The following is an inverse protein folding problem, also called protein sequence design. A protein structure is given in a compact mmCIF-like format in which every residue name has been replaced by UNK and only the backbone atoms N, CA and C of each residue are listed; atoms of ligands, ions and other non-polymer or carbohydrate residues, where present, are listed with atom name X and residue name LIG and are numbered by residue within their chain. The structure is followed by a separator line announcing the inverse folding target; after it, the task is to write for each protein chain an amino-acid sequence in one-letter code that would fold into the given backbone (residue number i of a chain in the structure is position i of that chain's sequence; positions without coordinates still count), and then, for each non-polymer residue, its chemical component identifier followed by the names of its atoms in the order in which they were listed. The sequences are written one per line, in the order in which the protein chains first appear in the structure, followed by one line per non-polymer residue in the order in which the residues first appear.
data_IF_918853417861
#
_entry.id   IF_918853417861
#
_cell.length_a   1.000
_cell.length_b   1.000
_cell.length_c   1.000
_cell.angle_alpha   90.00
_cell.angle_beta   90.00
_cell.angle_gamma   90.00
#
_symmetry.space_group_name_H-M   'P 1'
#
loop_
_entity.id
_entity.type
_entity.pdbx_description
1 polymer ?
#
# COMPACT_ATOMS: atom_id res chain seq x y z
N UNK A 1 45.74 34.74 44.65
CA UNK A 1 44.16 34.04 44.20
C UNK A 1 43.65 34.10 43.18
N UNK A 2 44.39 33.40 41.58
CA UNK A 2 43.49 33.56 40.84
C UNK A 2 42.72 32.69 40.19
N UNK A 3 41.42 33.17 39.91
CA UNK A 3 40.64 32.03 39.79
C UNK A 3 40.64 31.73 38.36
N UNK A 4 40.57 29.99 37.80
CA UNK A 4 40.58 29.95 36.68
C UNK A 4 39.12 30.00 36.45
N UNK A 5 38.47 29.87 35.61
CA UNK A 5 37.59 29.55 34.95
C UNK A 5 37.28 28.99 34.03
N UNK A 6 37.46 27.60 34.09
CA UNK A 6 37.41 26.44 32.67
C UNK A 6 36.17 26.12 32.68
N UNK A 7 35.06 26.68 31.55
CA UNK A 7 33.71 26.35 31.07
C UNK A 7 33.76 25.10 30.31
N UNK A 8 33.20 24.30 30.53
CA UNK A 8 33.87 22.91 29.85
C UNK A 8 32.11 22.87 29.28
N UNK A 9 32.08 23.05 27.77
CA UNK A 9 30.95 23.09 27.41
C UNK A 9 31.20 21.68 26.02
N UNK A 10 30.67 20.69 27.08
CA UNK A 10 30.91 19.49 26.22
C UNK A 10 29.78 19.06 25.66
N UNK A 11 29.75 20.08 23.92
CA UNK A 11 28.38 19.84 23.61
C UNK A 11 28.25 18.33 22.48
N UNK A 12 27.57 17.62 23.14
CA UNK A 12 27.33 16.03 22.79
C UNK A 12 26.30 16.30 21.92
N UNK A 13 27.34 16.03 20.78
CA UNK A 13 26.75 16.12 19.33
C UNK A 13 26.29 14.25 19.23
N UNK A 14 25.84 13.57 19.99
CA UNK A 14 25.15 12.22 19.61
C UNK A 14 24.49 12.56 17.97
N UNK A 15 25.11 12.68 16.78
CA UNK A 15 24.94 12.45 15.53
C UNK A 15 25.09 11.00 15.24
N UNK A 16 23.59 10.62 15.47
CA UNK A 16 23.84 8.67 15.43
C UNK A 16 23.68 8.15 13.91
N UNK A 17 24.95 8.55 13.48
CA UNK A 17 25.46 8.23 12.27
C UNK A 17 24.94 6.91 12.22
N UNK A 18 24.29 6.24 11.33
CA UNK A 18 23.80 5.30 10.65
C UNK A 18 24.45 5.50 9.52
N UNK A 19 25.60 3.76 9.67
CA UNK A 19 26.33 3.76 8.56
C UNK A 19 25.84 3.23 7.21
N UNK A 20 25.35 4.13 6.65
CA UNK A 20 25.30 3.03 5.17
C UNK A 20 25.98 1.96 4.70
N UNK A 21 25.18 0.81 4.26
CA UNK A 21 26.13 -0.22 3.36
C UNK A 21 27.15 0.26 2.82
N UNK A 22 28.29 -0.88 3.18
CA UNK A 22 29.82 -0.45 2.84
C UNK A 22 30.05 -1.37 1.32
N UNK A 23 29.26 -2.63 1.23
CA UNK A 23 29.05 -3.41 0.19
C UNK A 23 29.25 -2.59 -0.94
N UNK A 24 29.89 -3.55 -2.43
CA UNK A 24 29.71 -2.19 -3.39
C UNK A 24 28.69 -2.30 -4.03
N UNK A 25 28.04 -1.33 -5.24
CA UNK A 25 26.69 -1.29 -5.90
C UNK A 25 26.66 -2.43 -6.20
N UNK A 26 27.39 -3.17 -7.09
CA UNK A 26 27.35 -4.29 -7.97
C UNK A 26 26.72 -5.05 -7.19
N UNK A 27 27.19 -5.79 -5.77
CA UNK A 27 26.63 -6.88 -4.86
C UNK A 27 25.54 -5.90 -4.28
N UNK A 28 25.50 -4.93 -4.16
CA UNK A 28 24.00 -4.19 -3.54
C UNK A 28 22.98 -4.79 -4.69
N UNK A 29 23.26 -4.58 -6.26
CA UNK A 29 22.32 -4.89 -6.87
C UNK A 29 21.89 -6.44 -7.15
N UNK A 30 22.88 -7.20 -6.60
CA UNK A 30 22.64 -8.48 -6.49
C UNK A 30 21.60 -9.05 -5.90
N UNK A 31 21.75 -8.19 -4.60
CA UNK A 31 20.32 -8.87 -3.93
C UNK A 31 19.19 -8.45 -3.92
N UNK A 32 19.05 -7.42 -4.75
CA UNK A 32 17.41 -7.37 -4.95
C UNK A 32 17.15 -7.77 -6.50
N UNK A 33 17.95 -8.65 -7.27
CA UNK A 33 17.29 -8.92 -8.76
C UNK A 33 16.43 -7.95 -9.39
N UNK A 34 17.40 -6.80 -9.44
CA UNK A 34 16.23 -5.50 -10.35
C UNK A 34 14.86 -5.08 -9.78
N UNK A 35 14.54 -5.30 -8.33
CA UNK A 35 13.48 -4.93 -8.11
C UNK A 35 13.79 -3.59 -7.18
N UNK A 36 14.97 -3.39 -7.10
CA UNK A 36 15.68 -1.79 -6.30
C UNK A 36 16.93 -1.96 -7.00
N UNK A 37 17.09 -0.47 -7.25
CA UNK A 37 18.79 0.05 -8.22
C UNK A 37 19.13 0.68 -7.07
N UNK A 38 20.22 0.09 -6.79
CA UNK A 38 21.71 0.91 -5.40
C UNK A 38 22.08 1.80 -6.64
N UNK A 39 22.36 3.15 -5.93
CA UNK A 39 23.51 3.63 -6.71
C UNK A 39 24.30 4.75 -5.61
N UNK A 40 25.34 5.52 -5.48
CA UNK A 40 26.04 5.90 -4.79
C UNK A 40 26.33 7.81 -5.67
N UNK A 41 25.74 8.75 -4.66
CA UNK A 41 25.51 9.75 -5.03
C UNK A 41 25.87 10.56 -4.27
N UNK A 42 26.46 11.67 -4.05
CA UNK A 42 27.58 12.37 -3.35
C UNK A 42 27.69 12.07 -1.98
N UNK A 43 28.16 10.86 -2.16
CA UNK A 43 28.69 10.12 -0.85
C UNK A 43 27.40 9.57 -0.03
N UNK A 44 25.94 9.18 -0.72
CA UNK A 44 24.96 8.53 -0.19
C UNK A 44 25.00 7.26 -0.96
N UNK A 45 24.40 6.36 -0.35
CA UNK A 45 23.73 5.10 -0.82
C UNK A 45 22.58 5.25 -1.31
N UNK A 46 22.29 5.38 -2.19
CA UNK A 46 20.79 5.74 -2.57
C UNK A 46 19.62 4.45 -2.84
N UNK A 47 18.50 4.13 -2.84
CA UNK A 47 18.11 2.73 -2.95
C UNK A 47 16.73 3.08 -3.95
N UNK A 48 16.50 2.80 -5.12
CA UNK A 48 15.68 3.48 -6.06
C UNK A 48 14.84 1.78 -6.23
N UNK A 49 13.43 1.86 -5.59
CA UNK A 49 12.66 0.88 -5.74
C UNK A 49 11.68 1.14 -7.44
N UNK A 50 11.93 0.34 -7.95
CA UNK A 50 11.22 0.07 -8.37
C UNK A 50 9.69 -0.47 -8.74
N UNK A 51 9.19 0.56 -10.04
CA UNK A 51 7.36 0.45 -10.04
C UNK A 51 7.43 -0.71 -10.70
N UNK A 52 7.74 -1.28 -12.02
CA UNK A 52 7.96 -2.51 -12.81
C UNK A 52 8.41 -3.59 -12.53
N UNK A 53 9.06 -4.15 -11.31
CA UNK A 53 9.18 -5.26 -11.15
C UNK A 53 7.61 -5.99 -10.72
N UNK A 54 7.74 -7.09 -10.92
CA UNK A 54 6.31 -8.17 -10.85
C UNK A 54 6.83 -8.51 -9.80
N UNK A 55 7.71 -9.24 -8.96
CA UNK A 55 8.31 -9.22 -7.67
C UNK A 55 9.06 -8.45 -7.05
N UNK A 56 9.08 -8.03 -5.61
CA UNK A 56 9.74 -7.35 -4.80
C UNK A 56 10.70 -8.15 -4.02
N UNK A 57 11.93 -8.31 -4.35
CA UNK A 57 12.24 -9.42 -3.41
C UNK A 57 14.23 -8.62 -3.15
N UNK A 58 14.22 -9.05 -2.09
CA UNK A 58 16.07 -8.52 -1.43
C UNK A 58 16.33 -9.46 -0.45
N UNK A 59 17.36 -9.79 -0.99
CA UNK A 59 17.55 -11.73 -0.56
C UNK A 59 18.17 -11.23 1.58
N UNK A 60 18.78 -9.49 1.49
CA UNK A 60 19.53 -9.06 2.81
C UNK A 60 18.77 -8.17 3.12
N UNK A 61 19.17 -7.93 4.33
CA UNK A 61 18.87 -6.20 4.97
C UNK A 61 19.89 -5.42 4.00
N UNK A 62 19.78 -4.08 4.13
CA UNK A 62 20.36 -3.14 3.20
C UNK A 62 20.16 -1.88 4.36
N UNK A 63 21.37 -1.04 4.93
CA UNK A 63 20.83 0.22 5.18
C UNK A 63 21.52 1.10 4.00
N UNK A 64 20.10 2.17 3.71
CA UNK A 64 20.86 2.78 2.79
C UNK A 64 20.41 4.69 3.60
N UNK A 65 21.07 5.60 2.92
CA UNK A 65 20.97 7.10 3.28
C UNK A 65 19.68 7.58 2.74
N UNK A 66 18.64 6.86 1.24
CA UNK A 66 17.99 7.80 0.78
C UNK A 66 17.33 6.29 0.48
N UNK A 67 15.83 6.46 0.05
CA UNK A 67 14.67 6.06 0.05
C UNK A 67 14.03 6.55 -1.56
N UNK A 68 13.74 6.36 -2.95
CA UNK A 68 13.46 6.90 -3.96
C UNK A 68 12.40 5.89 -4.80
N UNK A 69 11.36 6.00 -5.00
CA UNK A 69 10.58 5.54 -5.85
C UNK A 69 10.04 5.46 -6.86
N UNK A 70 9.95 5.22 -8.16
CA UNK A 70 9.86 5.42 -9.33
C UNK A 70 8.16 5.55 -9.72
N UNK A 71 7.39 4.87 -8.52
CA UNK A 71 5.95 4.71 -8.76
C UNK A 71 5.34 5.93 -8.80
N UNK A 72 4.21 6.65 -9.92
CA UNK A 72 4.07 7.93 -9.89
C UNK A 72 2.40 7.48 -9.29
N UNK A 73 1.69 8.44 -8.91
CA UNK A 73 0.53 8.52 -8.34
C UNK A 73 -0.42 9.42 -9.00
N UNK A 74 -2.14 9.34 -8.91
CA UNK A 74 -2.96 10.32 -9.23
C UNK A 74 -2.88 11.20 -8.06
N UNK A 75 -2.64 12.24 -8.96
CA UNK A 75 -3.02 13.67 -7.50
C UNK A 75 -4.48 13.43 -6.88
N UNK A 76 -4.47 13.95 -5.66
CA UNK A 76 -5.60 13.90 -4.87
C UNK A 76 -6.61 12.65 -5.03
N UNK A 77 -5.70 11.68 -5.42
CA UNK A 77 -6.30 10.34 -5.25
C UNK A 77 -5.90 9.03 -4.38
N UNK A 78 -6.93 8.28 -3.74
CA UNK A 78 -6.34 8.07 -2.71
C UNK A 78 -5.94 6.21 -3.16
N UNK A 79 -4.94 5.74 -3.11
CA UNK A 79 -3.95 4.33 -3.52
C UNK A 79 -3.64 3.87 -2.16
N UNK A 80 -3.32 2.73 -2.62
CA UNK A 80 -2.67 1.60 -1.42
C UNK A 80 -1.29 1.36 -1.38
N UNK A 81 0.04 1.71 -0.81
CA UNK A 81 1.29 1.16 -0.66
C UNK A 81 1.76 0.26 0.48
N UNK A 82 2.52 -0.54 0.00
CA UNK A 82 3.71 -1.71 1.68
C UNK A 82 4.94 -0.82 0.95
N UNK A 83 5.79 -1.04 2.14
CA UNK A 83 6.87 -0.14 2.00
C UNK A 83 8.05 -1.65 2.44
N UNK A 84 9.13 -1.25 1.95
CA UNK A 84 10.37 -2.22 2.26
C UNK A 84 11.05 -2.26 3.40
N UNK A 85 10.85 -1.11 4.15
CA UNK A 85 11.19 -0.52 5.28
C UNK A 85 10.60 0.21 6.70
N UNK A 86 10.96 0.17 7.23
CA UNK A 86 10.32 1.13 8.73
C UNK A 86 10.56 2.36 8.24
N UNK A 87 9.87 3.26 8.64
CA UNK A 87 10.05 4.77 8.76
C UNK A 87 9.35 5.65 9.56
N UNK A 88 9.59 6.57 10.32
CA UNK A 88 8.93 8.06 11.26
C UNK A 88 8.22 8.88 10.10
N UNK A 89 6.98 8.72 10.69
CA UNK A 89 5.58 9.61 9.81
C UNK A 89 5.77 10.46 9.11
N UNK A 90 6.91 11.42 10.21
CA UNK A 90 7.11 12.80 9.74
C UNK A 90 8.22 12.86 9.08
N UNK A 91 9.19 11.82 8.37
CA UNK A 91 10.16 11.65 6.96
C UNK A 91 9.17 11.34 6.12
N UNK A 92 7.79 10.94 6.00
CA UNK A 92 6.85 10.90 4.50
C UNK A 92 6.96 12.45 4.13
N UNK A 93 7.30 12.32 3.04
CA UNK A 93 6.88 14.27 2.18
C UNK A 93 6.17 13.77 1.17
N UNK A 94 5.29 14.87 0.80
CA UNK A 94 4.60 14.71 -0.63
C UNK A 94 3.28 13.99 -0.29
N UNK A 95 2.77 13.47 0.78
CA UNK A 95 1.83 12.66 1.66
C UNK A 95 1.67 12.09 2.57
N UNK A 96 0.58 11.49 3.09
CA UNK A 96 0.35 11.08 4.49
C UNK A 96 -0.02 9.58 4.17
N UNK A 97 0.72 8.63 5.26
CA UNK A 97 -0.26 7.05 5.12
C UNK A 97 -1.26 7.28 6.36
N UNK A 98 -1.53 6.20 6.28
CA UNK A 98 -3.36 6.10 6.82
C UNK A 98 -3.34 4.56 6.95
N UNK A 99 -4.02 4.36 8.17
CA UNK A 99 -4.10 2.49 8.47
C UNK A 99 -5.91 2.18 8.19
N UNK A 100 -5.89 0.76 8.10
CA UNK A 100 -7.47 0.98 8.04
C UNK A 100 -7.82 0.54 9.78
N UNK A 101 -9.26 1.36 10.04
CA UNK A 101 -9.56 1.32 11.56
C UNK A 101 -10.72 0.76 11.40
N UNK A 102 -11.98 0.16 10.40
CA UNK A 102 -12.70 -0.55 10.13
C UNK A 102 -13.36 -0.68 9.40
N UNK A 103 -14.01 -1.61 9.01
CA UNK A 103 -15.34 -1.51 8.03
C UNK A 103 -16.50 -1.82 9.10
N UNK A 104 -17.28 -0.72 8.25
CA UNK A 104 -18.84 -0.27 9.12
C UNK A 104 -19.90 -0.71 8.07
N UNK A 105 -21.36 0.09 8.98
CA UNK A 105 -22.18 0.00 8.31
C UNK A 105 -22.81 -1.12 7.38
N UNK A 106 -22.84 -2.75 8.33
CA UNK A 106 -23.01 -3.51 7.55
C UNK A 106 -22.24 -3.83 5.91
N UNK A 107 -20.48 -3.45 5.71
CA UNK A 107 -19.76 -3.42 5.10
C UNK A 107 -19.97 -2.95 3.90
N UNK A 108 -20.74 -1.15 4.10
CA UNK A 108 -20.80 -0.36 3.07
C UNK A 108 -20.30 0.68 3.55
N UNK A 109 -19.13 1.15 4.39
CA UNK A 109 -17.88 2.14 4.55
C UNK A 109 -16.95 0.99 5.38
N UNK A 110 -15.91 2.11 4.69
CA UNK A 110 -14.31 1.41 5.60
C UNK A 110 -13.84 3.17 5.28
N UNK A 111 -13.12 2.70 6.90
CA UNK A 111 -12.36 3.88 7.62
C UNK A 111 -11.23 4.06 7.52
N UNK A 112 -10.38 5.12 7.02
CA UNK A 112 -8.83 4.90 7.10
C UNK A 112 -8.50 6.08 7.90
N UNK A 113 -7.89 5.98 8.84
CA UNK A 113 -6.99 7.22 9.67
C UNK A 113 -5.86 7.26 10.11
N UNK A 114 -5.39 7.85 10.70
CA UNK A 114 -3.96 8.27 10.95
C UNK A 114 -3.33 7.02 11.56
N UNK A 115 -2.07 6.62 11.36
CA UNK A 115 -0.79 5.77 12.65
C UNK A 115 -0.63 6.24 13.24
N UNK A 116 -1.36 5.66 14.76
CA UNK A 116 -1.18 6.37 15.78
C UNK A 116 0.45 6.33 16.36
N UNK A 117 1.23 5.26 16.40
CA UNK A 117 2.34 4.67 16.78
C UNK A 117 3.33 5.95 15.98
N UNK A 118 2.82 6.81 15.24
CA UNK A 118 4.34 7.78 14.67
C UNK A 118 5.19 6.54 13.78
N UNK A 119 5.28 5.82 13.14
CA UNK A 119 6.04 4.91 12.44
C UNK A 119 5.42 4.21 11.47
N UNK A 120 5.26 4.34 10.23
CA UNK A 120 4.84 3.04 9.08
C UNK A 120 6.39 2.16 9.48
N UNK A 121 5.18 0.70 9.60
CA UNK A 121 5.72 -0.47 9.60
C UNK A 121 6.55 -0.89 8.47
N UNK A 122 7.52 -1.09 7.96
CA UNK A 122 7.90 -2.46 6.79
C UNK A 122 6.87 -3.75 6.70
N UNK A 123 6.69 -3.74 5.64
CA UNK A 123 6.10 -4.52 5.16
C UNK A 123 4.09 -4.96 5.58
N UNK A 124 4.03 -3.78 6.50
CA UNK A 124 2.31 -3.25 6.42
C UNK A 124 1.58 -2.36 5.49
N UNK A 125 0.41 -2.98 4.61
CA UNK A 125 -0.45 -2.07 3.95
C UNK A 125 -0.97 -0.95 4.56
N UNK A 126 -1.00 0.40 3.85
CA UNK A 126 -1.06 1.70 4.26
C UNK A 126 -2.18 2.09 2.95
N UNK A 127 -2.84 2.83 3.19
CA UNK A 127 -3.58 4.05 2.24
C UNK A 127 -2.72 5.48 2.41
N UNK A 128 -1.90 5.84 0.91
CA UNK A 128 -1.07 7.09 0.87
C UNK A 128 -2.30 7.98 0.43
N UNK A 129 -2.04 8.94 0.94
CA UNK A 129 -3.01 10.65 0.70
C UNK A 129 -2.13 11.31 0.45
N UNK A 130 -1.88 12.14 -0.67
CA UNK A 130 -1.01 13.16 -1.07
C UNK A 130 -1.45 14.60 -1.23
N UNK A 131 -0.50 15.07 -0.88
CA UNK A 131 -0.38 16.63 -0.16
C UNK A 131 -1.08 17.32 -1.74
N UNK A 132 -2.29 17.94 -1.72
CA UNK A 132 -2.72 18.85 -2.74
C UNK A 132 -1.76 19.00 -4.09
N UNK A 133 -2.49 18.00 -5.00
CA UNK A 133 -1.99 17.99 -6.58
C UNK A 133 -0.24 17.42 -6.60
N UNK A 134 0.29 16.36 -5.30
CA UNK A 134 1.54 15.75 -5.51
C UNK A 134 1.18 14.86 -6.08
N UNK A 135 2.18 14.02 -7.07
CA UNK A 135 2.63 13.08 -7.72
C UNK A 135 2.89 11.77 -7.04
N UNK A 136 3.78 11.53 -5.80
CA UNK A 136 5.23 11.47 -5.46
C UNK A 136 5.51 11.25 -4.02
N UNK A 137 5.67 10.42 -3.25
CA UNK A 137 6.30 10.07 -2.04
C UNK A 137 7.37 10.70 -1.92
N UNK A 138 8.13 11.45 -0.83
CA UNK A 138 9.82 10.94 -1.04
C UNK A 138 10.00 11.15 0.50
N UNK A 139 11.25 9.68 1.08
CA UNK A 139 11.40 9.23 2.20
C UNK A 139 12.75 10.40 2.67
N UNK A 140 13.08 10.75 3.78
CA UNK A 140 13.81 11.85 4.43
C UNK A 140 14.62 10.51 5.31
N UNK A 141 15.68 10.91 5.41
CA UNK A 141 16.49 10.40 6.27
C UNK A 141 16.89 8.52 5.91
N UNK A 142 18.05 8.05 6.73
CA UNK A 142 18.62 6.88 6.77
C UNK A 142 17.47 5.89 7.10
N UNK A 143 17.64 4.37 6.11
CA UNK A 143 16.55 3.58 6.68
C UNK A 143 17.32 2.22 6.15
N UNK A 144 16.61 0.89 7.03
CA UNK A 144 17.22 0.09 6.72
C UNK A 144 15.79 -0.63 5.88
N UNK A 145 16.01 -0.76 4.33
CA UNK A 145 15.62 -1.84 3.56
C UNK A 145 15.87 -3.35 3.96
N UNK A 146 14.50 -3.94 4.81
CA UNK A 146 14.31 -5.25 5.29
C UNK A 146 14.26 -6.34 3.70
N UNK A 147 14.85 -7.70 3.93
CA UNK A 147 14.87 -8.86 3.64
C UNK A 147 13.64 -9.32 3.07
N UNK A 148 13.13 -9.77 2.17
CA UNK A 148 12.13 -10.24 2.02
C UNK A 148 11.56 -12.10 2.57
N UNK A 149 12.29 -11.69 3.47
CA UNK A 149 11.78 -13.02 4.26
C UNK A 149 10.86 -13.48 5.57
N UNK A 150 10.42 -15.01 5.79
CA UNK A 150 9.26 -14.83 6.44
C UNK A 150 8.67 -14.04 7.20
N UNK A 151 10.03 -14.20 7.93
CA UNK A 151 10.09 -13.40 9.52
C UNK A 151 9.72 -11.92 9.15
N UNK A 152 10.18 -11.14 8.60
CA UNK A 152 10.05 -9.62 8.47
C UNK A 152 8.50 -9.74 8.04
N UNK A 153 7.94 -10.91 7.07
CA UNK A 153 6.59 -10.78 6.66
C UNK A 153 5.59 -11.07 7.59
N UNK A 154 5.48 -12.72 8.19
CA UNK A 154 4.96 -12.71 9.00
C UNK A 154 4.65 -12.33 10.61
N UNK A 155 6.02 -11.70 11.11
CA UNK A 155 5.86 -11.14 12.37
C UNK A 155 5.46 -9.86 13.18
N UNK A 156 4.91 -8.98 12.18
CA UNK A 156 4.26 -7.83 12.85
C UNK A 156 2.81 -8.17 13.18
N UNK A 157 1.96 -7.60 14.31
CA UNK A 157 0.62 -7.48 14.09
C UNK A 157 0.08 -6.44 13.04
N UNK A 158 0.56 -5.34 12.69
CA UNK A 158 1.00 -4.37 11.69
C UNK A 158 0.53 -5.09 10.18
N UNK A 159 1.39 -6.34 10.17
CA UNK A 159 1.63 -7.27 8.54
C UNK A 159 0.01 -7.66 8.34
N UNK A 160 -0.82 -8.18 9.59
CA UNK A 160 -1.64 -9.19 9.73
C UNK A 160 -2.85 -8.55 10.86
N UNK A 161 -3.73 -7.40 10.83
CA UNK A 161 -4.28 -6.97 11.49
C UNK A 161 -5.73 -7.47 11.51
N UNK A 162 -5.90 -8.34 12.08
CA UNK A 162 -7.14 -9.22 12.65
C UNK A 162 -7.82 -8.18 13.83
N UNK A 163 -6.79 -7.73 14.54
CA UNK A 163 -7.44 -6.50 15.25
C UNK A 163 -7.86 -5.66 15.29
N UNK A 164 -9.61 -6.16 15.38
CA UNK A 164 -10.40 -4.97 15.27
C UNK A 164 -11.28 -4.16 14.03
N UNK A 165 -11.00 -5.46 13.18
CA UNK A 165 -11.65 -4.81 11.94
C UNK A 165 -12.91 -5.88 10.89
N UNK A 166 -13.61 -6.60 12.43
CA UNK A 166 -15.09 -7.28 11.76
C UNK A 166 -14.56 -7.73 10.71
N UNK A 167 -13.95 -9.06 10.85
CA UNK A 167 -13.81 -10.20 9.34
C UNK A 167 -12.69 -9.33 8.45
N UNK A 168 -12.59 -8.22 8.38
CA UNK A 168 -11.68 -7.55 6.97
C UNK A 168 -10.22 -7.21 7.74
N UNK A 169 -9.52 -7.62 6.53
CA UNK A 169 -7.96 -7.84 6.90
C UNK A 169 -7.50 -6.64 5.35
N UNK A 170 -6.39 -6.09 5.80
CA UNK A 170 -5.15 -5.32 4.90
C UNK A 170 -4.27 -5.88 4.51
N UNK A 171 -4.20 -6.26 3.14
CA UNK A 171 -3.33 -7.54 2.88
C UNK A 171 -2.25 -6.35 2.02
N UNK A 172 -0.71 -6.71 2.62
CA UNK A 172 0.43 -6.62 1.47
C UNK A 172 0.55 -7.39 0.49
N UNK A 173 0.96 -7.07 -0.53
CA UNK A 173 2.01 -7.94 -1.62
C UNK A 173 3.18 -7.64 -2.13
N UNK A 174 4.20 -8.84 -1.96
CA UNK A 174 5.65 -8.37 -2.14
C UNK A 174 5.53 -8.73 -3.77
N UNK A 175 4.43 -9.54 -4.46
CA UNK A 175 4.75 -10.04 -5.99
C UNK A 175 3.29 -9.33 -6.57
N UNK A 176 3.52 -8.90 -8.08
CA UNK A 176 2.62 -8.56 -8.86
C UNK A 176 1.08 -10.55 -8.26
N UNK A 177 0.04 -9.71 -7.76
CA UNK A 177 -1.10 -11.08 -7.55
C UNK A 177 -2.35 -10.14 -8.86
N UNK A 178 -2.68 -11.62 -9.31
CA UNK A 178 -4.11 -11.39 -9.93
C UNK A 178 -5.59 -12.00 -9.99
N UNK A 179 -6.51 -11.40 -9.65
CA UNK A 179 -7.69 -12.49 -9.86
C UNK A 179 -8.00 -12.75 -11.06
N UNK A 180 -8.51 -13.67 -11.56
CA UNK A 180 -9.31 -14.18 -12.82
C UNK A 180 -9.92 -15.12 -12.94
N UNK A 181 -11.14 -15.32 -13.25
CA UNK A 181 -12.11 -16.69 -12.80
C UNK A 181 -11.60 -18.17 -13.53
N UNK A 182 -10.21 -18.07 -13.61
CA UNK A 182 -9.52 -19.35 -14.01
C UNK A 182 -8.03 -19.18 -13.11
N UNK A 183 -8.00 -18.39 -12.77
CA UNK A 183 -6.74 -18.25 -11.81
C UNK A 183 -6.33 -18.54 -10.62
N UNK A 184 -5.23 -18.53 -10.13
CA UNK A 184 -4.67 -19.22 -8.68
C UNK A 184 -5.75 -18.46 -7.74
N UNK A 185 -5.69 -17.40 -7.85
CA UNK A 185 -6.56 -16.21 -6.84
C UNK A 185 -8.21 -16.58 -6.96
N UNK A 186 -8.86 -17.15 -7.67
CA UNK A 186 -10.09 -17.24 -8.18
C UNK A 186 -11.34 -17.49 -7.02
N UNK A 187 -10.40 -17.87 -5.93
CA UNK A 187 -11.27 -18.14 -4.82
C UNK A 187 -11.84 -16.79 -3.85
N UNK A 188 -11.07 -15.64 -4.42
CA UNK A 188 -10.58 -15.03 -3.77
C UNK A 188 -12.08 -13.93 -4.40
N UNK A 189 -11.77 -13.55 -5.88
CA UNK A 189 -13.07 -12.96 -5.88
C UNK A 189 -14.32 -12.59 -5.58
N UNK A 190 -14.42 -11.50 -5.38
CA UNK A 190 -15.71 -10.83 -4.56
C UNK A 190 -15.14 -10.78 -3.14
N UNK A 191 -14.53 -10.80 -2.48
CA UNK A 191 -13.75 -11.04 -1.30
C UNK A 191 -12.91 -10.11 -0.94
N UNK A 192 -12.33 -9.41 -2.67
CA UNK A 192 -11.23 -8.51 -2.31
C UNK A 192 -11.90 -7.42 -3.07
N UNK A 193 -11.69 -6.04 -2.06
CA UNK A 193 -11.72 -4.28 -2.68
C UNK A 193 -10.32 -3.88 -2.87
N UNK A 194 -10.10 -3.04 -3.42
CA UNK A 194 -9.28 -2.26 -3.74
C UNK A 194 -9.46 -0.71 -4.58
N UNK A 195 -8.76 0.04 -4.37
CA UNK A 195 -8.14 1.57 -5.36
C UNK A 195 -8.17 0.85 -6.69
N UNK A 196 -8.97 1.48 -7.44
CA UNK A 196 -9.49 1.58 -9.08
C UNK A 196 -7.91 2.17 -9.64
N UNK A 197 -7.25 1.51 -10.53
CA UNK A 197 -5.81 2.04 -11.06
C UNK A 197 -6.05 2.77 -12.42
N UNK A 198 -7.06 3.20 -12.88
CA UNK A 198 -7.21 3.36 -14.06
C UNK A 198 -8.78 3.50 -14.18
N UNK A 199 -9.10 4.82 -14.96
CA UNK A 199 -10.66 5.19 -15.56
C UNK A 199 -11.44 4.35 -16.09
N UNK A 200 -12.38 3.68 -16.48
CA UNK A 200 -12.59 2.67 -17.19
C UNK A 200 -14.45 3.18 -17.68
N UNK A 201 -14.91 2.99 -18.74
CA UNK A 201 -16.00 3.86 -19.12
C UNK A 201 -16.97 2.40 -20.13
N UNK A 202 -18.56 2.42 -20.20
CA UNK A 202 -18.83 2.08 -21.13
C UNK A 202 -18.99 0.45 -20.49
N UNK A 203 -19.07 -0.34 -20.88
CA UNK A 203 -19.26 -1.80 -20.98
C UNK A 203 -17.85 -2.17 -20.01
N UNK A 204 -16.66 -1.57 -20.74
CA UNK A 204 -16.11 -2.17 -19.36
C UNK A 204 -15.76 -1.71 -17.30
N UNK A 205 -16.53 -0.69 -17.73
CA UNK A 205 -17.32 0.29 -16.14
C UNK A 205 -18.30 -0.98 -15.63
N UNK A 206 -19.11 -0.88 -16.06
CA UNK A 206 -20.17 -2.41 -16.26
C UNK A 206 -19.91 -3.38 -15.48
N UNK A 207 -19.01 -3.86 -16.20
CA UNK A 207 -18.50 -5.25 -16.13
C UNK A 207 -17.79 -5.14 -14.69
N UNK A 208 -16.66 -3.84 -14.43
CA UNK A 208 -16.10 -4.33 -13.08
C UNK A 208 -16.86 -3.78 -11.71
N UNK A 209 -18.23 -2.92 -12.10
CA UNK A 209 -19.51 -2.29 -11.15
C UNK A 209 -20.51 -1.99 -11.86
N UNK A 210 -20.93 -3.29 -11.12
CA UNK A 210 -22.37 -3.31 -11.87
C UNK A 210 -23.52 -1.78 -12.05
N UNK A 211 -24.00 -1.39 -12.69
CA UNK A 211 -24.99 -0.54 -12.88
C UNK A 211 -24.24 0.93 -12.65
N UNK A 212 -22.75 0.64 -13.11
CA UNK A 212 -21.97 1.84 -13.36
C UNK A 212 -21.57 2.24 -14.93
N UNK A 213 -21.81 3.12 -15.62
CA UNK A 213 -21.14 3.62 -17.08
C UNK A 213 -19.70 3.76 -17.08
N UNK A 214 -19.64 4.73 -15.74
CA UNK A 214 -17.88 5.04 -15.43
C UNK A 214 -17.77 4.41 -14.11
N UNK A 215 -16.09 4.21 -14.09
CA UNK A 215 -15.40 3.67 -12.78
C UNK A 215 -14.02 5.07 -12.75
N UNK A 216 -13.85 5.32 -12.06
CA UNK A 216 -12.68 6.75 -11.48
C UNK A 216 -11.51 5.57 -10.67
N UNK A 217 -10.32 6.82 -11.22
CA UNK A 217 -8.84 6.29 -10.60
C UNK A 217 -9.29 6.95 -8.85
N UNK A 218 -8.58 5.72 -8.14
CA UNK A 218 -9.17 5.78 -6.43
C UNK A 218 -11.19 5.65 -6.18
N UNK A 219 -11.69 5.44 -7.14
CA UNK A 219 -12.83 4.64 -6.57
C UNK A 219 -12.68 3.45 -6.05
N UNK A 220 -13.02 3.22 -5.10
CA UNK A 220 -12.98 1.30 -4.02
C UNK A 220 -13.74 0.44 -4.57
N UNK A 221 -13.48 -0.53 -4.91
CA UNK A 221 -14.38 -1.45 -5.70
C UNK A 221 -14.11 -2.83 -5.64
N UNK A 222 -14.80 -3.48 -5.16
CA UNK A 222 -15.11 -4.94 -5.40
C UNK A 222 -14.35 -5.98 -6.43
N UNK A 223 -13.98 -6.47 -6.27
CA UNK A 223 -12.63 -7.36 -7.41
C UNK A 223 -13.55 -8.41 -8.14
N UNK A 224 -13.68 -8.09 -9.02
CA UNK A 224 -14.39 -9.05 -10.47
C UNK A 224 -13.04 -9.84 -10.89
N UNK A 225 -12.16 -9.07 -11.60
CA UNK A 225 -10.83 -9.33 -12.67
C UNK A 225 -10.20 -8.14 -12.66
N UNK A 226 -8.82 -8.62 -11.91
CA UNK A 226 -7.93 -7.60 -11.45
C UNK A 226 -6.95 -7.78 -11.44
N UNK A 227 -5.87 -7.19 -11.03
CA UNK A 227 -3.95 -7.16 -11.16
C UNK A 227 -3.65 -5.82 -9.79
N UNK A 228 -2.48 -6.25 -9.54
CA UNK A 228 -2.26 -5.74 -8.04
C UNK A 228 -0.56 -5.71 -8.57
N UNK A 229 -0.15 -4.76 -8.37
CA UNK A 229 1.74 -4.57 -8.48
C UNK A 229 2.33 -5.07 -7.48
N UNK A 230 3.25 -5.58 -7.02
CA UNK A 230 4.65 -5.57 -5.55
C UNK A 230 4.09 -3.84 -5.15
N UNK A 231 4.70 -3.82 -3.66
CA UNK A 231 4.40 -3.15 -2.90
C UNK A 231 3.31 -2.31 -2.64
N UNK A 232 2.41 -2.99 -3.08
CA UNK A 232 0.62 -2.96 -2.69
C UNK A 232 0.02 -3.30 -1.98
N UNK A 233 -1.32 -2.94 -1.35
CA UNK A 233 -2.19 -3.92 -0.57
C UNK A 233 -3.85 -4.07 -1.49
N UNK A 234 -4.22 -4.91 -0.81
CA UNK A 234 -5.65 -4.74 -1.05
C UNK A 234 -6.67 -5.41 0.36
N UNK A 235 -7.86 -4.48 0.54
CA UNK A 235 -8.91 -5.35 1.65
C UNK A 235 -9.58 -6.88 0.89
N UNK A 236 -9.21 -7.16 2.09
CA UNK A 236 -9.83 -8.54 2.04
C UNK A 236 -11.06 -9.09 2.79
N UNK A 237 -12.41 -9.63 2.95
CA UNK A 237 -12.88 -9.85 3.33
C UNK A 237 -12.44 -11.51 3.91
N UNK A 238 -12.14 -12.14 5.05
CA UNK A 238 -11.88 -13.31 5.66
C UNK A 238 -12.49 -13.82 6.52
N UNK A 239 -13.45 -13.87 6.85
CA UNK A 239 -14.62 -14.48 7.70
C UNK A 239 -14.01 -14.51 9.05
N UNK A 240 -14.79 -15.00 9.75
CA UNK A 240 -14.68 -14.96 11.45
C UNK A 240 -14.08 -15.98 11.90
N UNK A 241 -13.22 -17.19 11.42
CA UNK A 241 -12.92 -18.02 11.61
C UNK A 241 -11.09 -17.90 11.38
N UNK A 242 -10.62 -17.42 10.60
CA UNK A 242 -9.25 -16.48 10.55
C UNK A 242 -9.19 -15.30 11.13
N UNK A 243 -9.71 -14.51 11.78
CA UNK A 243 -10.09 -13.49 12.80
C UNK A 243 -11.19 -13.25 13.72
N UNK A 244 -10.63 -13.68 14.67
CA UNK A 244 -11.35 -14.11 15.93
C UNK A 244 -11.60 -12.83 16.70
N UNK A 245 -12.55 -11.77 16.86
CA UNK A 245 -13.21 -10.62 17.46
C UNK A 245 -12.56 -10.76 18.80
N UNK A 246 -11.77 -9.98 19.27
CA UNK A 246 -11.39 -10.14 20.82
C UNK A 246 -12.38 -9.93 21.83
N UNK A 247 -12.93 -10.41 22.11
CA UNK A 247 -14.07 -10.30 23.15
C UNK A 247 -14.26 -8.95 24.32
N UNK A 248 -12.78 -8.69 24.75
CA UNK A 248 -12.20 -7.25 25.45
C UNK A 248 -13.04 -6.52 24.45
N UNK A 249 -13.55 -6.50 23.09
CA UNK A 249 -14.62 -4.92 22.58
C UNK A 249 -15.52 -4.98 21.99
N UNK A 250 -16.01 -6.04 22.80
CA UNK A 250 -17.68 -5.84 23.33
C UNK A 250 -17.49 -4.61 24.67
N UNK A 251 -17.17 -3.53 24.13
CA UNK A 251 -17.58 -2.60 25.13
C UNK A 251 -18.93 -2.30 25.42
N UNK A 252 -19.62 -3.14 26.39
CA UNK A 252 -21.05 -3.42 26.05
C UNK A 252 -21.70 -2.04 26.93
N UNK A 253 -22.49 -1.72 26.53
CA UNK A 253 -23.41 -1.49 27.75
C UNK A 253 -23.71 -2.74 28.46
N UNK A 254 -23.94 -2.97 29.61
CA UNK A 254 -24.32 -4.53 29.93
C UNK A 254 -25.76 -4.61 29.09
N UNK A 255 -25.96 -5.93 28.48
CA UNK A 255 -27.03 -6.16 28.10
C UNK A 255 -27.77 -6.16 29.14
N UNK A 256 -29.39 -5.44 29.06
CA UNK A 256 -30.13 -6.04 29.98
C UNK A 256 -30.50 -7.20 29.72
N UNK A 257 -30.79 -7.85 31.31
CA UNK A 257 -31.37 -9.54 30.73
C UNK A 257 -32.62 -9.82 30.09
N UNK A 258 -31.86 -10.48 28.64
CA UNK A 258 -33.12 -10.61 27.24
C UNK A 258 -32.49 -10.01 26.59
N UNK A 259 -31.35 -9.26 25.70
CA UNK A 259 -31.05 -9.08 25.07
C UNK A 259 -29.51 -9.96 24.59
N UNK A 260 -30.33 -10.83 23.39
CA UNK A 260 -29.47 -11.59 22.77
C UNK A 260 -28.10 -11.04 22.32
N UNK A 261 -26.83 -11.63 22.15
CA UNK A 261 -25.71 -10.81 22.11
C UNK A 261 -25.70 -10.72 20.34
N UNK A 262 -24.86 -9.87 19.79
CA UNK A 262 -25.37 -9.68 17.98
C UNK A 262 -24.57 -11.19 17.84
N UNK A 263 -24.94 -11.58 17.27
CA UNK A 263 -24.17 -12.90 16.45
C UNK A 263 -23.46 -12.43 15.46
N UNK A 264 -22.39 -12.46 15.49
CA UNK A 264 -21.12 -12.91 14.51
C UNK A 264 -21.68 -13.07 13.42
N UNK A 265 -21.94 -12.16 12.42
CA UNK A 265 -22.96 -12.27 10.76
C UNK A 265 -22.16 -12.73 10.40
N UNK A 266 -22.14 -13.77 9.80
CA UNK A 266 -21.23 -13.83 8.54
C UNK A 266 -22.15 -13.91 7.11
N UNK A 267 -21.64 -12.94 6.57
CA UNK A 267 -21.82 -12.40 5.19
C UNK A 267 -21.65 -13.42 4.42
N UNK A 268 -22.38 -13.57 3.12
CA UNK A 268 -22.41 -14.49 2.33
C UNK A 268 -21.72 -13.62 1.28
N UNK A 269 -21.21 -14.20 -0.22
CA UNK A 269 -20.68 -13.46 -0.79
C UNK A 269 -21.23 -12.11 -1.89
N UNK A 270 -22.48 -12.52 -2.17
CA UNK A 270 -24.14 -11.95 -2.39
C UNK A 270 -24.46 -10.88 -1.66
N UNK A 271 -23.86 -10.79 -0.44
CA UNK A 271 -24.20 -9.83 0.32
C UNK A 271 -23.35 -8.58 0.77
N UNK A 272 -21.86 -8.65 0.16
CA UNK A 272 -20.94 -7.80 -0.33
C UNK A 272 -21.51 -6.98 -1.27
N UNK A 273 -21.37 -5.44 -0.48
CA UNK A 273 -21.57 -4.73 -1.69
C UNK A 273 -20.34 -4.76 -3.14
N UNK A 274 -20.79 -4.37 -4.04
CA UNK A 274 -20.11 -3.73 -5.27
C UNK A 274 -19.07 -2.51 -4.78
N UNK A 275 -19.49 -1.46 -4.07
CA UNK A 275 -18.58 -0.81 -3.93
C UNK A 275 -18.46 0.07 -1.90
N UNK A 276 -17.27 0.50 -1.71
CA UNK A 276 -17.83 0.85 -0.68
C UNK A 276 -17.15 2.40 -0.28
N UNK A 277 -17.94 2.72 0.62
CA UNK A 277 -17.64 4.66 0.59
C UNK A 277 -16.39 4.40 1.84
N UNK A 278 -15.42 5.23 0.83
CA UNK A 278 -14.19 5.57 1.72
C UNK A 278 -14.03 6.65 2.47
N UNK A 279 -14.06 6.84 3.81
CA UNK A 279 -13.92 7.65 4.62
C UNK A 279 -12.09 7.72 4.90
N UNK A 280 -11.81 8.68 4.90
CA UNK A 280 -10.41 9.25 5.30
C UNK A 280 -10.36 10.46 6.43
N UNK A 281 -10.01 9.92 7.69
CA UNK A 281 -10.00 10.76 9.39
C UNK A 281 -8.73 11.09 9.30
N UNK A 282 -8.67 12.30 8.94
CA UNK A 282 -7.51 13.30 9.21
C UNK A 282 -7.76 13.76 10.96
N UNK A 283 -7.14 12.91 11.35
CA UNK A 283 -7.43 14.12 12.86
C UNK A 283 -7.38 15.76 12.97
N UNK A 284 -7.91 16.48 13.34
CA UNK A 284 -7.78 17.80 13.27
C UNK A 284 -6.58 17.98 14.37
N UNK A 285 -5.59 18.23 13.68
CA UNK A 285 -4.34 18.62 14.94
C UNK A 285 -4.94 19.26 16.19
N UNK A 286 -4.88 18.61 17.35
CA UNK A 286 -4.90 18.98 18.99
C UNK A 286 -4.38 20.45 18.75
N UNK A 287 -6.07 21.08 18.86
CA UNK A 287 -6.19 23.00 19.28
C UNK A 287 -5.37 22.96 20.49
N UNK A 288 -4.13 22.99 20.23
CA UNK A 288 -3.62 23.70 21.78
C UNK A 288 -4.36 25.13 21.15
N UNK A 289 -5.10 25.84 22.47
CA UNK A 289 -5.78 26.75 22.88
C UNK A 289 -4.59 28.35 22.05
N UNK A 290 -4.78 28.82 20.89
CA UNK A 290 -3.97 29.96 21.31
C UNK A 290 -4.43 31.12 21.35
N UNK A 291 -3.87 31.38 22.08
CA UNK A 291 -5.06 33.23 22.52
C UNK A 291 -4.71 33.88 21.63
N UNK A 292 -5.86 34.31 21.64
CA UNK A 292 -6.26 35.56 20.46
C UNK A 292 -5.69 36.72 20.44
N UNK A 293 -4.49 37.19 19.31
CA UNK A 293 -4.58 38.30 19.17
C UNK A 293 -4.74 38.99 17.57
N UNK A 294 -5.64 39.60 17.92
CA UNK A 294 -6.79 40.22 16.66
C UNK A 294 -6.08 41.17 15.61
N UNK A 295 -5.41 40.68 14.24
CA UNK A 295 -5.33 41.42 13.33
C UNK A 295 -6.17 41.05 12.07
N UNK A 296 -6.64 41.69 11.06
CA UNK A 296 -6.90 42.83 11.05
C UNK A 296 -6.82 42.89 9.52
N UNK A 297 -8.19 42.54 8.33
CA UNK A 297 -8.02 43.13 6.95
C UNK A 297 -6.92 42.59 5.69
N UNK A 298 -7.21 41.90 4.74
CA UNK A 298 -7.56 42.70 3.25
C UNK A 298 -7.93 41.57 2.21
N UNK A 299 -9.31 42.16 1.27
CA UNK A 299 -9.05 41.06 0.00
C UNK A 299 -8.05 41.66 -1.02
N UNK A 300 -7.96 40.32 -1.93
CA UNK A 300 -7.43 40.81 -3.14
C UNK A 300 -7.60 39.55 -4.01
N UNK A 301 -8.43 39.91 -4.85
CA UNK A 301 -8.81 39.17 -6.26
C UNK A 301 -8.40 37.67 -7.07
N UNK A 302 -9.43 37.08 -7.52
CA UNK A 302 -9.91 36.16 -8.81
C UNK A 302 -8.72 36.98 -10.38
N UNK A 303 -8.03 35.15 -10.72
CA UNK A 303 -7.69 35.37 -12.00
C UNK A 303 -8.04 33.81 -12.53
N UNK A 304 -8.13 34.07 -13.93
CA UNK A 304 -8.58 33.09 -14.45
C UNK A 304 -7.54 31.96 -15.30
N UNK A 305 -8.22 31.46 -15.84
CA UNK A 305 -7.36 29.54 -16.96
C UNK A 305 -6.50 30.08 -17.79
N UNK A 306 -5.51 29.20 -18.17
CA UNK A 306 -5.48 29.13 -19.65
C UNK A 306 -5.24 27.61 -19.82
N UNK A 307 -5.41 27.30 -20.95
CA UNK A 307 -5.65 25.85 -21.45
C UNK A 307 -4.08 25.24 -22.31
N UNK A 308 -3.96 23.86 -22.30
CA UNK A 308 -2.75 23.04 -22.61
C UNK A 308 -2.88 22.18 -22.67
N UNK A 309 -3.39 21.48 -23.63
CA UNK A 309 -3.27 19.92 -24.35
C UNK A 309 -2.09 19.60 -25.00
N UNK A 310 -1.54 18.54 -24.36
CA UNK A 310 -0.55 17.46 -24.71
C UNK A 310 -0.82 15.90 -24.74
N UNK A 311 -1.08 15.10 -25.34
CA UNK A 311 -0.36 13.90 -25.86
C UNK A 311 0.14 12.86 -24.56
N UNK A 312 -0.90 12.13 -24.05
CA UNK A 312 -0.14 11.22 -22.70
C UNK A 312 0.32 10.10 -23.01
N UNK A 313 1.41 9.72 -23.02
CA UNK A 313 1.72 8.62 -22.83
C UNK A 313 1.37 7.65 -21.44
N UNK A 314 0.83 6.16 -21.12
CA UNK A 314 0.18 6.10 -20.40
C UNK A 314 1.00 5.31 -18.85
N UNK A 315 1.89 6.45 -18.15
CA UNK A 315 2.50 6.14 -16.75
C UNK A 315 0.83 5.82 -16.09
N UNK A 316 1.36 4.29 -15.33
CA UNK A 316 0.26 3.87 -14.34
C UNK A 316 0.30 4.43 -13.08
N UNK A 317 -1.00 4.80 -12.34
CA UNK A 317 -1.12 5.64 -11.64
C UNK A 317 -1.78 5.21 -10.26
N UNK A 318 -2.41 4.10 -10.22
CA UNK A 318 -2.68 3.25 -8.43
C UNK A 318 -3.23 2.08 -8.99
N UNK A 319 -3.28 1.41 -7.86
CA UNK A 319 -3.43 0.00 -7.64
C UNK A 319 -3.84 -1.50 -7.99
N UNK A 320 -5.29 -0.79 -8.50
CA UNK A 320 -5.65 -2.31 -9.17
C UNK A 320 -6.22 -2.29 -10.82
N UNK A 321 -5.90 -2.91 -11.57
CA UNK A 321 -6.08 -2.44 -12.91
C UNK A 321 -7.33 -3.59 -13.85
N UNK A 322 -7.91 -3.70 -14.05
CA UNK A 322 -9.46 -4.55 -14.71
C UNK A 322 -8.01 -5.07 -16.17
N UNK A 323 -8.96 -6.40 -16.20
CA UNK A 323 -8.21 -7.54 -17.50
C UNK A 323 -9.95 -7.23 -18.65
N UNK A 324 -9.01 -6.92 -19.85
CA UNK A 324 -10.20 -6.69 -20.34
C UNK A 324 -10.64 -8.77 -21.03
N UNK A 325 -11.97 -9.15 -20.78
CA UNK A 325 -12.40 -9.97 -20.90
C UNK A 325 -11.93 -11.03 -21.85
N UNK A 326 -10.98 -12.47 -21.72
CA UNK A 326 -10.60 -13.09 -22.60
C UNK A 326 -11.87 -13.41 -23.39
N UNK A 327 -11.79 -13.20 -25.07
CA UNK A 327 -12.21 -13.78 -26.37
C UNK A 327 -11.68 -14.70 -26.44
N UNK A 328 -12.55 -16.52 -25.55
CA UNK A 328 -12.12 -17.72 -25.78
C UNK A 328 -10.96 -18.09 -25.25
N UNK A 329 -11.18 -18.98 -24.44
CA UNK A 329 -9.91 -19.97 -23.51
C UNK A 329 -9.14 -20.41 -24.75
N UNK A 330 -7.68 -19.89 -24.69
CA UNK A 330 -6.78 -20.79 -25.29
C UNK A 330 -5.85 -21.23 -24.17
N UNK A 331 -5.53 -22.30 -24.90
CA UNK A 331 -5.04 -23.87 -23.67
C UNK A 331 -3.67 -23.17 -22.78
N UNK A 332 -3.48 -23.89 -21.58
CA UNK A 332 -2.59 -23.58 -20.88
C UNK A 332 -0.74 -23.29 -21.05
N UNK A 333 -0.53 -21.95 -21.36
CA UNK A 333 0.51 -21.43 -21.71
C UNK A 333 1.66 -20.73 -21.12
N UNK A 334 2.54 -21.71 -21.04
CA UNK A 334 3.42 -22.24 -20.42
C UNK A 334 4.99 -21.09 -20.50
N UNK A 335 5.54 -20.31 -19.37
CA UNK A 335 6.87 -19.45 -19.77
C UNK A 335 7.69 -19.79 -18.96
N UNK A 336 8.90 -19.94 -19.40
CA UNK A 336 10.07 -19.86 -18.89
C UNK A 336 10.67 -18.57 -17.84
N UNK A 337 11.85 -18.58 -16.78
CA UNK A 337 12.03 -17.54 -16.43
C UNK A 337 12.31 -15.81 -17.14
N UNK A 338 12.69 -15.93 -18.04
CA UNK A 338 12.61 -15.18 -18.81
C UNK A 338 11.38 -14.77 -19.96
N UNK A 339 10.44 -15.25 -19.81
CA UNK A 339 9.10 -14.75 -20.25
C UNK A 339 8.90 -15.52 -21.56
N UNK A 340 9.66 -16.44 -22.35
CA UNK A 340 9.44 -17.21 -23.54
C UNK A 340 8.54 -18.15 -23.29
N UNK A 341 7.44 -18.21 -24.16
CA UNK A 341 6.73 -18.92 -24.38
C UNK A 341 6.90 -20.33 -24.81
N UNK A 342 6.33 -21.82 -23.71
CA UNK A 342 6.38 -23.24 -24.36
C UNK A 342 5.05 -23.69 -24.32
N UNK A 343 5.29 -25.04 -24.49
CA UNK A 343 4.04 -26.05 -24.61
C UNK A 343 3.70 -26.43 -23.37
N UNK A 344 4.54 -26.85 -22.55
CA UNK A 344 5.20 -27.97 -21.36
C UNK A 344 6.22 -27.33 -20.85
N UNK A 345 6.87 -27.09 -19.65
CA UNK A 345 8.79 -27.58 -19.13
C UNK A 345 8.84 -28.97 -18.94
N UNK A 346 9.72 -29.39 -19.72
CA UNK A 346 10.69 -30.48 -19.43
C UNK A 346 11.75 -30.92 -18.45
N UNK A 347 11.85 -29.94 -18.00
CA UNK A 347 12.97 -29.87 -17.00
C UNK A 347 12.68 -29.36 -15.56
N UNK A 348 13.14 -29.88 -14.17
CA UNK A 348 12.54 -29.54 -13.08
C UNK A 348 12.85 -27.53 -13.29
N UNK A 349 12.52 -27.11 -12.39
CA UNK A 349 12.46 -25.66 -12.47
C UNK A 349 11.43 -24.52 -11.87
N UNK A 350 12.00 -23.43 -12.13
CA UNK A 350 10.14 -22.40 -12.14
C UNK A 350 10.21 -22.15 -13.17
N UNK A 351 9.06 -22.00 -13.78
CA UNK A 351 8.06 -22.12 -14.64
C UNK A 351 7.09 -20.85 -14.28
N UNK A 352 6.29 -20.37 -15.40
CA UNK A 352 4.87 -19.58 -15.43
C UNK A 352 3.96 -20.41 -16.42
N UNK A 353 2.51 -20.73 -15.31
CA UNK A 353 2.07 -21.31 -16.09
C UNK A 353 0.51 -19.71 -16.09
N UNK A 354 -0.18 -19.35 -16.70
CA UNK A 354 -0.81 -18.51 -17.08
C UNK A 354 -0.44 -17.19 -16.19
N UNK A 355 0.80 -17.09 -16.22
CA UNK A 355 1.43 -15.73 -15.35
C UNK A 355 1.69 -16.13 -13.67
N UNK A 356 1.08 -17.36 -13.28
CA UNK A 356 1.64 -17.41 -12.27
C UNK A 356 2.63 -18.29 -11.82
N UNK A 357 3.63 -18.38 -11.18
CA UNK A 357 4.66 -19.28 -10.83
C UNK A 357 4.54 -20.44 -10.52
N UNK A 358 4.96 -21.35 -10.90
CA UNK A 358 4.62 -22.94 -10.68
C UNK A 358 6.23 -23.52 -10.61
N UNK A 359 6.68 -24.08 -9.25
CA UNK A 359 7.77 -24.84 -9.59
C UNK A 359 7.38 -26.55 -9.96
N UNK A 360 7.91 -26.29 -11.09
CA UNK A 360 8.28 -28.11 -11.77
C UNK A 360 9.34 -28.80 -11.29
N UNK A 361 8.54 -29.87 -10.69
CA UNK A 361 9.70 -30.71 -9.79
C UNK A 361 9.64 -32.26 -10.56
#
# INVERSE_FOLDING_TARGET
MKRFFLSLFAGVFAVSAHAADTRSVEDLNALSNGSVVFTKENDKLVATITDTARVFNITDDVEVDEVRMERVFAADKPATIMLPFSINLNNIKGGSVKRLQGVFDNNTRVDFGEETFGYASAYAPYVVVLNNGSTKLTFEGPVKLLATVENNLKGNPWNDPCANNGNWRMMGTTALKGWTANGVNASEIGYVYGFMGKELSGSEAADAVEGKNEVHVGDFVKVKSAKVNALRGYLKYVGSDDCPVSSNQQQGKPAAPGEESPENVVFSLEDLPDTMVVSVINSNPVVVPVEEESVGGDKIESGTAENGQNEKVEESTTAIHSLKAPTTAKSERWHDASGRSLNKPKSHGVFLQDHTPVLVK
#
